data_IF_616263762014
#
_entry.id   IF_616263762014
#
_cell.length_a   1.000
_cell.length_b   1.000
_cell.length_c   1.000
_cell.angle_alpha   90.00
_cell.angle_beta   90.00
_cell.angle_gamma   90.00
#
_symmetry.space_group_name_H-M   'P 1'
#
loop_
_entity.id
_entity.type
_entity.pdbx_description
1 polymer ?
#
# COMPACT_ATOMS: atom_id res chain seq x y z
N UNK A 1 31.91 13.19 -14.90
CA UNK A 1 30.66 11.71 -14.13
C UNK A 1 31.61 11.68 -12.43
N UNK A 2 31.12 11.48 -11.54
CA UNK A 2 31.52 10.40 -10.52
C UNK A 2 31.10 9.57 -10.02
N UNK A 3 31.65 8.55 -9.62
CA UNK A 3 30.93 7.02 -9.46
C UNK A 3 31.04 7.08 -8.15
N UNK A 4 30.06 6.65 -7.48
CA UNK A 4 29.57 6.53 -6.01
C UNK A 4 29.69 4.68 -5.73
N UNK A 5 30.72 4.34 -4.57
CA UNK A 5 31.20 3.71 -3.96
C UNK A 5 29.99 2.74 -2.97
N UNK A 6 29.00 1.72 -3.37
CA UNK A 6 27.83 0.98 -2.70
C UNK A 6 28.70 -0.07 -1.86
N UNK A 7 28.10 -0.09 -0.22
CA UNK A 7 28.73 -0.82 0.45
C UNK A 7 27.69 -2.25 0.16
N UNK A 8 27.18 -2.71 -0.48
CA UNK A 8 26.85 -3.51 -1.11
C UNK A 8 26.95 -4.21 -2.88
N UNK A 9 26.58 -5.35 -3.13
CA UNK A 9 26.99 -5.76 -4.42
C UNK A 9 25.55 -5.68 -5.02
N UNK A 10 25.08 -5.25 -6.23
CA UNK A 10 23.30 -4.64 -6.93
C UNK A 10 23.45 -6.29 -7.49
N UNK A 11 23.83 -7.10 -7.80
CA UNK A 11 23.24 -8.52 -7.83
C UNK A 11 22.99 -9.03 -6.47
N UNK A 12 23.12 -8.88 -5.61
CA UNK A 12 22.80 -9.48 -4.19
C UNK A 12 21.53 -8.93 -3.46
N UNK A 13 20.96 -7.78 -4.22
CA UNK A 13 19.64 -6.93 -4.21
C UNK A 13 18.53 -7.42 -4.39
N UNK A 14 17.69 -7.62 -3.53
CA UNK A 14 16.17 -8.17 -3.73
C UNK A 14 15.29 -7.78 -4.31
N UNK A 15 14.54 -8.39 -5.64
CA UNK A 15 13.32 -7.83 -6.31
C UNK A 15 12.52 -7.33 -5.56
N UNK A 16 12.56 -6.09 -5.03
CA UNK A 16 11.48 -5.45 -4.28
C UNK A 16 9.77 -5.34 -4.77
N UNK A 17 10.00 -5.64 -5.96
CA UNK A 17 8.54 -5.56 -7.08
C UNK A 17 8.51 -6.76 -7.22
N UNK A 18 8.81 -8.12 -6.70
CA UNK A 18 8.19 -8.66 -7.48
C UNK A 18 6.56 -9.34 -5.88
N UNK A 19 5.79 -9.78 -6.39
CA UNK A 19 4.33 -9.24 -6.10
C UNK A 19 4.45 -10.67 -4.68
N UNK A 20 3.76 -10.65 -3.89
CA UNK A 20 3.93 -11.12 -2.69
C UNK A 20 2.61 -12.18 -2.74
N UNK A 21 2.85 -13.58 -1.91
CA UNK A 21 1.92 -14.45 -2.04
C UNK A 21 1.13 -14.26 -1.07
N UNK A 22 -0.45 -14.36 -1.58
CA UNK A 22 -1.80 -14.74 -1.25
C UNK A 22 -1.37 -14.99 0.45
N UNK A 23 -1.38 -13.86 1.14
CA UNK A 23 -1.75 -14.08 2.84
C UNK A 23 -1.81 -12.96 3.26
N UNK A 24 -2.02 -13.28 5.02
CA UNK A 24 -1.97 -12.12 5.61
C UNK A 24 -0.92 -11.75 6.36
N UNK A 25 -0.90 -10.72 6.39
CA UNK A 25 0.63 -9.84 6.41
C UNK A 25 0.15 -8.93 7.99
N UNK A 26 1.22 -8.56 8.91
CA UNK A 26 1.47 -8.25 10.08
C UNK A 26 2.22 -6.86 9.28
N UNK A 27 1.30 -5.53 9.57
CA UNK A 27 2.07 -4.35 8.70
C UNK A 27 1.41 -2.87 9.52
N UNK A 28 3.00 -2.12 9.87
CA UNK A 28 2.36 -1.07 10.17
C UNK A 28 2.44 -0.02 9.66
N UNK A 29 1.43 1.49 9.19
CA UNK A 29 1.10 2.36 8.23
C UNK A 29 3.12 3.54 9.05
N UNK A 30 3.38 3.52 7.98
CA UNK A 30 4.38 4.30 7.97
C UNK A 30 4.62 5.89 7.47
N UNK A 31 3.93 6.01 6.88
CA UNK A 31 3.46 7.35 5.99
C UNK A 31 2.21 7.32 5.91
N UNK A 32 1.54 8.43 5.15
CA UNK A 32 0.43 9.01 4.92
C UNK A 32 0.27 10.44 4.27
N UNK A 33 -0.42 11.00 3.42
CA UNK A 33 -0.03 12.35 2.56
C UNK A 33 -1.09 12.42 1.78
N UNK A 34 -1.66 13.75 1.91
CA UNK A 34 -2.71 13.96 1.41
C UNK A 34 -2.51 14.48 0.28
N UNK A 35 -3.17 13.96 -1.04
CA UNK A 35 -2.86 13.94 -2.78
C UNK A 35 -4.34 14.54 -2.93
N UNK A 36 -4.37 14.92 -4.36
CA UNK A 36 -5.26 15.03 -5.41
C UNK A 36 -5.35 13.72 -6.19
N UNK A 37 -6.53 13.29 -6.22
CA UNK A 37 -6.58 12.19 -6.97
C UNK A 37 -6.27 12.48 -8.65
N UNK A 38 -6.33 11.16 -9.87
CA UNK A 38 -7.03 11.52 -11.38
C UNK A 38 -7.79 12.23 -11.59
N UNK A 39 -9.38 11.97 -10.74
CA UNK A 39 -10.53 12.45 -11.34
C UNK A 39 -10.46 14.17 -10.48
N UNK A 40 -9.88 14.47 -9.54
CA UNK A 40 -9.70 15.74 -9.02
C UNK A 40 -10.46 15.70 -7.65
N UNK A 41 -10.55 14.69 -6.95
CA UNK A 41 -10.90 14.34 -5.67
C UNK A 41 -9.62 14.16 -4.83
N UNK A 42 -9.99 14.66 -3.03
CA UNK A 42 -9.18 14.85 -1.96
C UNK A 42 -9.05 12.78 -2.31
N UNK A 43 -7.66 12.62 -1.36
CA UNK A 43 -7.33 11.26 -1.48
C UNK A 43 -5.62 11.07 -0.49
N UNK A 44 -5.60 10.25 0.39
CA UNK A 44 -4.97 9.92 1.30
C UNK A 44 -3.82 9.06 0.88
N UNK A 45 -2.72 9.21 0.33
CA UNK A 45 -1.71 8.04 0.03
C UNK A 45 -1.63 7.28 1.23
N UNK A 46 -1.45 6.10 1.75
CA UNK A 46 -0.85 5.05 2.27
C UNK A 46 0.59 4.49 2.41
N UNK A 47 1.15 4.59 3.36
CA UNK A 47 2.14 3.32 2.96
C UNK A 47 2.43 2.63 3.90
N UNK A 48 1.98 1.51 4.11
CA UNK A 48 2.65 0.47 4.97
C UNK A 48 3.72 -0.25 4.56
N UNK A 49 4.29 -0.79 5.90
CA UNK A 49 5.41 -1.56 5.82
C UNK A 49 5.17 -2.70 6.57
N UNK A 50 5.55 -4.17 5.97
CA UNK A 50 5.41 -5.14 6.92
C UNK A 50 6.54 -5.45 8.11
N UNK A 51 5.94 -5.97 8.54
CA UNK A 51 6.83 -5.49 10.16
C UNK A 51 7.14 -7.32 10.49
N UNK A 52 6.63 -8.59 10.21
CA UNK A 52 6.97 -9.70 10.43
C UNK A 52 7.16 -10.83 9.56
N UNK A 53 7.28 -11.50 9.60
CA UNK A 53 7.78 -12.69 8.93
C UNK A 53 8.74 -12.57 7.48
N UNK A 54 8.74 -13.13 6.93
CA UNK A 54 10.01 -13.41 5.47
C UNK A 54 9.98 -12.01 4.77
N UNK A 55 8.87 -11.68 4.86
CA UNK A 55 8.85 -10.22 3.52
C UNK A 55 8.80 -8.65 4.79
N UNK A 56 9.17 -8.88 5.77
CA UNK A 56 9.35 -7.82 6.70
C UNK A 56 10.04 -6.82 6.13
N UNK A 57 9.79 -5.59 6.03
CA UNK A 57 10.64 -4.16 5.65
C UNK A 57 9.88 -3.76 3.94
N UNK A 58 8.94 -4.93 3.58
CA UNK A 58 8.40 -4.79 2.24
C UNK A 58 7.51 -3.85 2.15
N UNK A 59 7.02 -2.81 1.45
CA UNK A 59 6.20 -1.53 1.61
C UNK A 59 5.11 -2.16 0.73
N UNK A 60 4.10 -1.56 1.24
CA UNK A 60 2.61 -1.63 0.04
C UNK A 60 1.87 -0.25 0.81
N UNK A 61 1.25 0.08 -0.83
CA UNK A 61 0.93 1.19 -1.08
C UNK A 61 -0.60 1.06 -1.85
N UNK A 62 -1.43 2.09 -0.19
CA UNK A 62 -2.92 1.82 -0.34
C UNK A 62 -2.85 3.59 -0.97
N UNK A 63 -4.58 3.65 -1.47
CA UNK A 63 -5.10 4.79 -2.06
C UNK A 63 -6.38 5.38 -1.13
N UNK A 64 -6.86 6.01 -0.52
CA UNK A 64 -7.65 5.72 0.30
C UNK A 64 -8.62 7.21 -0.77
N UNK A 65 -9.17 7.04 -1.61
CA UNK A 65 -10.04 8.38 -2.25
C UNK A 65 -11.50 8.97 -1.62
N UNK A 66 -11.33 9.96 -0.95
CA UNK A 66 -12.49 10.71 -0.06
C UNK A 66 -13.72 10.59 -0.61
N UNK A 67 -13.89 9.02 -1.06
CA UNK A 67 -15.42 10.18 -1.61
C UNK A 67 -16.67 8.79 -1.16
N UNK A 68 -17.95 9.05 -1.59
CA UNK A 68 -18.81 8.15 -0.77
C UNK A 68 -18.75 6.60 -1.32
N UNK A 69 -18.90 6.38 -2.42
CA UNK A 69 -18.17 5.48 -3.01
C UNK A 69 -16.87 3.98 -2.56
N UNK A 70 -16.24 4.85 -2.12
CA UNK A 70 -15.10 4.31 -1.75
C UNK A 70 -15.40 4.66 0.17
N UNK A 71 -16.69 4.45 0.62
CA UNK A 71 -16.75 4.63 2.19
C UNK A 71 -16.65 3.37 2.88
N UNK A 72 -16.62 2.31 1.98
CA UNK A 72 -16.33 0.83 3.06
C UNK A 72 -14.60 0.74 3.32
N UNK A 73 -13.67 1.55 2.47
CA UNK A 73 -12.26 1.59 2.70
C UNK A 73 -12.23 2.62 3.82
N UNK A 74 -12.42 4.21 3.35
CA UNK A 74 -12.60 5.00 4.96
C UNK A 74 -12.99 4.01 6.21
N UNK A 75 -14.18 3.62 6.26
CA UNK A 75 -14.98 3.04 7.24
C UNK A 75 -13.45 2.00 7.80
N UNK A 76 -12.94 1.08 6.78
CA UNK A 76 -11.94 0.27 7.54
C UNK A 76 -10.56 1.18 8.38
N UNK A 77 -10.34 1.97 7.65
CA UNK A 77 -8.80 3.06 8.07
C UNK A 77 -9.46 3.59 9.83
N UNK A 78 -10.87 4.21 9.74
CA UNK A 78 -11.30 4.61 10.38
C UNK A 78 -11.65 3.87 11.66
N UNK A 79 -11.94 2.40 11.18
CA UNK A 79 -12.19 1.52 12.60
C UNK A 79 -10.51 1.58 13.19
N UNK A 80 -9.56 1.58 12.58
CA UNK A 80 -8.21 1.39 12.92
C UNK A 80 -7.59 2.23 14.37
N UNK A 81 -8.37 3.65 14.49
CA UNK A 81 -8.17 4.88 15.13
C UNK A 81 -9.69 4.55 16.38
N UNK A 82 -10.34 3.62 15.98
CA UNK A 82 -11.62 3.46 16.89
C UNK A 82 -12.45 4.42 16.93
N UNK A 83 -12.55 4.83 15.94
CA UNK A 83 -14.31 5.68 15.30
C UNK A 83 -15.54 4.63 14.54
N UNK A 84 -16.21 4.80 15.26
CA UNK A 84 -17.51 4.10 14.72
C UNK A 84 -18.24 5.18 14.13
N UNK A 85 -18.70 6.27 14.53
CA UNK A 85 -19.24 7.13 13.54
C UNK A 85 -18.41 8.69 13.60
N UNK A 86 -19.18 9.75 13.03
CA UNK A 86 -18.47 10.79 12.55
C UNK A 86 -18.37 11.01 10.86
N UNK A 87 -18.03 12.37 10.68
CA UNK A 87 -18.05 12.91 9.55
C UNK A 87 -16.56 13.43 9.11
N UNK A 88 -15.52 13.28 9.84
CA UNK A 88 -14.09 13.70 9.96
C UNK A 88 -13.47 12.79 10.04
N UNK A 89 -11.95 12.65 9.82
CA UNK A 89 -10.44 11.37 10.11
C UNK A 89 -9.42 12.15 10.02
N UNK A 90 -8.67 12.21 10.95
CA UNK A 90 -7.32 13.09 10.96
C UNK A 90 -6.33 11.95 10.62
N UNK A 91 -5.60 12.23 9.27
CA UNK A 91 -5.02 10.96 8.79
C UNK A 91 -3.70 10.82 9.56
N UNK A 92 -3.04 12.09 10.18
CA UNK A 92 -1.54 12.08 10.91
C UNK A 92 -1.92 10.68 11.90
N UNK A 93 -3.23 10.88 12.69
CA UNK A 93 -3.07 9.79 13.45
C UNK A 93 -3.26 7.98 13.41
N UNK A 94 -3.14 7.75 11.53
CA UNK A 94 -2.90 6.65 11.09
C UNK A 94 -1.45 6.47 11.12
N UNK A 95 -0.34 7.31 11.23
CA UNK A 95 0.95 7.10 11.15
C UNK A 95 1.42 6.45 12.96
N UNK A 96 1.66 5.18 12.44
CA UNK A 96 2.18 3.91 13.90
C UNK A 96 1.17 3.03 13.72
N UNK A 97 -0.41 3.15 13.08
CA UNK A 97 -0.94 2.13 13.44
C UNK A 97 -0.14 0.30 13.14
N UNK A 98 -0.55 -0.30 13.13
CA UNK A 98 -0.73 -2.05 13.33
C UNK A 98 -1.68 -2.29 13.10
N UNK A 99 -1.80 -3.44 11.55
CA UNK A 99 -3.58 -4.01 11.58
C UNK A 99 -2.16 -5.36 10.94
N UNK A 100 -3.37 -6.19 10.59
CA UNK A 100 -3.32 -7.38 10.01
C UNK A 100 -3.70 -6.95 8.26
N UNK A 101 -3.00 -6.97 7.33
CA UNK A 101 -3.61 -6.94 5.86
C UNK A 101 -3.66 -8.27 5.14
N UNK A 102 -4.68 -8.66 4.96
CA UNK A 102 -5.22 -9.55 3.68
C UNK A 102 -4.78 -9.17 2.53
N UNK A 103 -3.60 -9.30 1.89
CA UNK A 103 -3.08 -9.32 0.86
C UNK A 103 -3.60 -10.71 -0.41
N UNK A 104 -4.24 -10.04 -1.45
CA UNK A 104 -3.85 -11.07 -2.48
C UNK A 104 -2.77 -10.70 -3.34
N UNK A 105 -2.63 -11.99 -4.41
CA UNK A 105 -1.76 -11.86 -5.42
C UNK A 105 -3.04 -11.93 -6.57
N UNK A 106 -3.25 -11.09 -7.64
CA UNK A 106 -4.23 -11.17 -8.42
C UNK A 106 -3.52 -10.90 -9.75
N UNK A 107 -3.98 -11.55 -11.22
CA UNK A 107 -3.83 -11.20 -12.15
C UNK A 107 -3.53 -9.90 -12.58
N UNK A 108 -3.08 -9.15 -13.77
CA UNK A 108 -2.89 -7.76 -13.85
C UNK A 108 -4.64 -7.77 -15.54
N UNK A 109 -4.90 -7.03 -15.42
CA UNK A 109 -6.00 -6.91 -16.34
C UNK A 109 -5.16 -6.91 -17.60
N UNK A 110 -5.62 -6.30 -19.05
CA UNK A 110 -4.66 -5.69 -20.20
C UNK A 110 -4.56 -4.25 -20.43
N UNK A 111 -5.61 -3.70 -18.90
CA UNK A 111 -5.53 -2.16 -19.12
C UNK A 111 -4.71 -1.74 -18.32
N UNK A 112 -4.13 -2.73 -16.96
CA UNK A 112 -3.21 -2.90 -15.51
C UNK A 112 -1.70 -2.70 -16.78
N UNK A 113 -1.93 -3.65 -17.34
CA UNK A 113 -0.42 -4.20 -18.18
C UNK A 113 -0.03 -3.23 -19.12
N UNK A 114 -0.85 -2.03 -19.85
CA UNK A 114 -1.05 -1.23 -20.97
C UNK A 114 -0.83 0.11 -20.42
N UNK A 115 -0.92 0.28 -19.04
CA UNK A 115 -0.59 1.11 -17.96
C UNK A 115 1.04 1.05 -18.00
N UNK A 116 1.36 -0.25 -17.22
CA UNK A 116 2.59 -0.16 -16.79
C UNK A 116 3.78 0.07 -18.12
N UNK A 117 3.30 -0.54 -19.24
CA UNK A 117 4.20 -0.28 -20.44
C UNK A 117 4.24 1.14 -20.62
N UNK A 118 3.07 1.80 -20.71
CA UNK A 118 3.45 3.37 -21.11
C UNK A 118 3.96 4.26 -19.56
N UNK A 119 3.94 3.73 -18.18
CA UNK A 119 4.61 4.22 -17.51
C UNK A 119 6.38 4.18 -17.34
N UNK A 120 6.31 2.91 -18.58
CA UNK A 120 8.24 1.97 -18.19
C UNK A 120 8.06 1.21 -16.67
N UNK A 121 7.18 0.67 -16.48
CA UNK A 121 7.49 0.04 -15.23
C UNK A 121 6.95 -1.70 -15.51
N UNK A 122 7.80 -2.28 -15.41
CA UNK A 122 8.04 -3.72 -14.73
C UNK A 122 6.36 -4.48 -15.41
N UNK A 123 6.22 -4.88 -16.30
CA UNK A 123 5.47 -5.55 -16.75
C UNK A 123 5.24 -7.20 -16.26
N UNK A 124 5.22 -7.07 -14.51
CA UNK A 124 4.80 -8.08 -13.86
C UNK A 124 3.35 -8.68 -14.22
N UNK A 125 2.96 -10.06 -14.57
CA UNK A 125 1.30 -10.19 -15.02
C UNK A 125 0.51 -9.73 -13.61
N UNK A 126 1.17 -9.83 -12.52
CA UNK A 126 0.65 -10.40 -11.14
C UNK A 126 0.62 -9.22 -10.28
N UNK A 127 -0.13 -8.33 -9.56
CA UNK A 127 -0.03 -7.76 -8.57
C UNK A 127 -0.60 -7.93 -7.37
N UNK A 128 -0.44 -7.00 -6.37
CA UNK A 128 -1.25 -7.05 -5.10
C UNK A 128 -1.79 -6.22 -4.86
N UNK A 129 -2.94 -6.48 -3.78
CA UNK A 129 -4.34 -5.79 -3.77
C UNK A 129 -4.03 -5.96 -1.97
N UNK A 130 -4.73 -5.06 -1.47
CA UNK A 130 -5.17 -5.01 0.03
C UNK A 130 -6.60 -5.63 0.10
N UNK A 131 -7.19 -6.60 0.13
CA UNK A 131 -8.58 -7.06 0.56
C UNK A 131 -9.35 -6.96 1.61
N UNK A 132 -8.86 -6.98 2.72
CA UNK A 132 -9.13 -6.20 4.22
C UNK A 132 -7.76 -5.96 5.00
N UNK A 133 -8.06 -5.23 5.99
CA UNK A 133 -7.57 -4.42 6.96
C UNK A 133 -8.36 -5.08 8.11
N UNK A 134 -7.71 -5.82 8.91
CA UNK A 134 -8.43 -6.16 10.20
C UNK A 134 -7.20 -5.69 11.65
N UNK A 135 -8.15 -5.03 12.76
CA UNK A 135 -7.15 -4.36 13.52
C UNK A 135 -6.27 -5.54 14.01
N UNK A 136 -5.35 -5.06 14.88
CA UNK A 136 -4.65 -5.92 15.77
C UNK A 136 -5.05 -5.96 17.62
N UNK A 137 -5.01 -6.91 17.93
CA UNK A 137 -5.40 -7.06 19.31
C UNK A 137 -6.81 -7.69 19.96
#
# INVERSE_FOLDING_TARGET
>A
MALVNLDFNLEDVKDNFAPLPTDDYAAKIVSQELKTSSNGNPMIAITWEITDGEFTGRKMFDNMVLIESMGWKIKQYAELLGMTSGSSLDPSLLEGVEAILKIIAKNKTPEDLAKDKAAGRDENPVKNEIKKIVKMG
#
